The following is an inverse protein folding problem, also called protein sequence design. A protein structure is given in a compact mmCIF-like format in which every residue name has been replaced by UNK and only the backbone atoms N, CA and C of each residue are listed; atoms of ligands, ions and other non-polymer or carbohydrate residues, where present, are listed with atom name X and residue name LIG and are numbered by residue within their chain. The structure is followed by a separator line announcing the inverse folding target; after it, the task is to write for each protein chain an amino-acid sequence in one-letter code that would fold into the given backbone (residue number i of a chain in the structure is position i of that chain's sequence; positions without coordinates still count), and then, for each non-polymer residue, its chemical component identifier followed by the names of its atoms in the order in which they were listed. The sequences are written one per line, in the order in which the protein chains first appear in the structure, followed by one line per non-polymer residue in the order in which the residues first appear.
data_IF_934296463328
#
_entry.id   IF_934296463328
#
_cell.length_a   1.000
_cell.length_b   1.000
_cell.length_c   1.000
_cell.angle_alpha   90.00
_cell.angle_beta   90.00
_cell.angle_gamma   90.00
#
_symmetry.space_group_name_H-M   'P 1'
#
loop_
_entity.id
_entity.type
_entity.pdbx_description
1 polymer ?
#
# COMPACT_ATOMS: atom_id res chain seq x y z
N UNK A 1 5.94 18.35 -18.22
CA UNK A 1 6.19 17.94 -19.74
C UNK A 1 5.75 16.65 -20.64
N UNK A 2 5.83 16.37 -21.38
CA UNK A 2 5.77 15.25 -21.89
C UNK A 2 6.04 13.94 -21.94
N UNK A 3 5.38 12.49 -21.49
CA UNK A 3 5.98 11.95 -20.44
C UNK A 3 6.08 11.89 -19.46
N UNK A 4 5.98 12.84 -18.41
CA UNK A 4 6.57 13.35 -17.73
C UNK A 4 7.92 13.47 -16.54
N UNK A 5 9.08 13.32 -17.70
CA UNK A 5 10.22 13.46 -17.83
C UNK A 5 10.84 14.20 -16.75
N UNK A 6 10.42 15.50 -16.91
CA UNK A 6 10.85 16.71 -15.80
C UNK A 6 10.37 16.35 -14.43
N UNK A 7 9.88 15.69 -13.77
CA UNK A 7 9.49 14.99 -12.78
C UNK A 7 10.21 13.94 -12.20
N UNK A 8 10.41 13.80 -10.92
CA UNK A 8 11.34 12.40 -10.07
C UNK A 8 10.05 11.83 -10.04
N UNK A 9 10.63 10.53 -9.64
CA UNK A 9 9.57 9.31 -9.72
C UNK A 9 8.77 9.30 -8.43
N UNK A 10 8.94 9.99 -7.48
CA UNK A 10 8.30 10.22 -5.90
C UNK A 10 7.15 11.45 -6.69
N UNK A 11 7.45 12.32 -7.22
CA UNK A 11 6.56 13.24 -8.00
C UNK A 11 5.89 12.73 -9.42
N UNK A 12 5.89 11.84 -10.00
CA UNK A 12 5.20 11.07 -10.93
C UNK A 12 4.08 10.39 -10.19
N UNK A 13 4.37 9.65 -9.17
CA UNK A 13 3.54 8.74 -8.17
C UNK A 13 2.43 9.50 -7.51
N UNK A 14 2.97 10.85 -7.49
CA UNK A 14 1.79 11.57 -6.52
C UNK A 14 1.04 12.23 -7.09
N UNK A 15 1.30 12.36 -8.98
CA UNK A 15 0.57 13.21 -9.52
C UNK A 15 -0.64 11.74 -10.38
N UNK A 16 0.29 10.62 -10.29
CA UNK A 16 -1.15 9.56 -10.61
C UNK A 16 -1.84 9.48 -9.89
N UNK A 17 -1.51 9.59 -8.04
CA UNK A 17 -2.99 9.58 -7.34
C UNK A 17 -3.81 10.54 -7.02
N UNK A 18 -3.30 11.87 -7.83
CA UNK A 18 -4.01 13.01 -7.86
C UNK A 18 -5.08 12.45 -8.85
N UNK A 19 -4.48 12.18 -10.00
CA UNK A 19 -5.69 11.99 -11.13
C UNK A 19 -6.44 11.42 -10.83
N UNK A 20 -6.23 10.06 -9.61
CA UNK A 20 -7.02 9.28 -9.38
C UNK A 20 -8.34 9.60 -8.61
N UNK A 21 -7.95 10.18 -7.95
CA UNK A 21 -8.91 11.25 -6.72
C UNK A 21 -9.98 12.16 -7.68
N UNK A 22 -9.42 12.45 -8.82
CA UNK A 22 -10.10 13.71 -9.50
C UNK A 22 -10.84 12.63 -10.74
N UNK A 23 -10.59 11.19 -10.76
CA UNK A 23 -11.40 10.46 -11.38
C UNK A 23 -12.80 9.39 -10.75
N UNK A 24 -13.07 10.25 -9.22
CA UNK A 24 -13.60 10.06 -8.50
C UNK A 24 -14.44 8.06 -8.59
N UNK A 25 -13.26 7.33 -8.29
CA UNK A 25 -13.73 6.06 -8.62
C UNK A 25 -14.40 5.55 -7.27
N UNK A 26 -15.07 4.07 -7.53
CA UNK A 26 -15.71 3.19 -6.56
C UNK A 26 -14.70 2.44 -6.05
N UNK A 27 -13.76 2.18 -7.22
CA UNK A 27 -12.86 1.01 -7.13
C UNK A 27 -11.62 1.58 -6.54
N UNK A 28 -10.63 1.59 -5.91
CA UNK A 28 -8.87 2.26 -6.10
C UNK A 28 -8.03 0.99 -5.82
N UNK A 29 -7.23 0.75 -7.04
CA UNK A 29 -6.19 -0.33 -7.06
C UNK A 29 -5.09 0.91 -6.85
N UNK A 30 -3.87 0.59 -5.98
CA UNK A 30 -2.71 1.22 -5.74
C UNK A 30 -1.85 -0.21 -5.56
N UNK A 31 -1.19 -0.23 -6.96
CA UNK A 31 -0.50 -1.05 -7.46
C UNK A 31 1.43 -0.45 -6.93
N UNK A 32 2.12 -0.80 -5.71
CA UNK A 32 3.15 -0.33 -5.46
C UNK A 32 3.18 0.95 -5.54
N UNK A 33 1.97 1.97 -5.35
CA UNK A 33 2.20 2.99 -6.07
C UNK A 33 2.81 4.02 -4.52
N UNK A 34 3.54 3.44 -3.37
CA UNK A 34 4.24 4.30 -2.60
C UNK A 34 5.80 3.92 -2.24
N UNK A 35 5.64 3.02 -3.42
CA UNK A 35 7.81 2.92 -3.18
C UNK A 35 8.24 3.69 -3.15
N UNK A 36 7.95 4.83 -4.47
CA UNK A 36 9.09 5.72 -4.03
C UNK A 36 8.71 6.93 -3.61
N UNK A 37 8.14 7.02 -2.32
CA UNK A 37 7.35 8.25 -1.44
C UNK A 37 8.47 7.86 -0.05
N UNK A 38 9.00 8.57 0.85
CA UNK A 38 9.51 8.54 2.09
C UNK A 38 8.63 8.25 2.88
N UNK A 39 8.95 7.72 4.17
CA UNK A 39 7.89 7.28 5.35
C UNK A 39 6.96 8.63 5.67
N UNK A 40 7.09 9.84 5.53
CA UNK A 40 6.73 11.30 6.07
C UNK A 40 5.72 11.22 5.42
N UNK A 41 5.93 11.46 4.13
CA UNK A 41 5.33 11.35 2.98
C UNK A 41 3.54 10.54 2.78
N UNK A 42 4.38 9.48 3.15
CA UNK A 42 3.36 7.94 2.85
C UNK A 42 2.50 8.13 3.91
N UNK A 43 2.78 8.39 5.07
CA UNK A 43 1.68 8.39 6.26
C UNK A 43 1.14 9.77 6.35
N UNK A 44 1.34 10.98 5.39
CA UNK A 44 0.65 11.93 5.38
C UNK A 44 -0.64 11.72 3.97
N UNK A 45 -0.09 10.98 2.99
CA UNK A 45 -0.77 10.43 1.94
C UNK A 45 -2.04 9.67 2.09
N UNK A 46 -1.57 8.36 3.42
CA UNK A 46 -2.48 7.65 3.63
C UNK A 46 -3.53 8.32 4.83
N UNK A 47 -3.19 9.61 5.52
CA UNK A 47 -4.28 9.88 6.49
C UNK A 47 -5.14 10.88 5.76
N UNK A 48 -4.30 11.17 5.23
CA UNK A 48 -5.34 12.37 3.86
C UNK A 48 -6.21 11.13 3.27
N UNK A 49 -6.28 10.26 2.27
CA UNK A 49 -6.61 9.03 1.65
C UNK A 49 -7.92 7.99 2.24
N UNK A 50 -7.67 8.24 3.91
CA UNK A 50 -8.98 7.88 4.57
C UNK A 50 -10.31 8.43 4.77
N UNK A 51 -10.09 9.64 4.79
CA UNK A 51 -11.32 10.35 4.43
C UNK A 51 -12.04 10.50 3.35
N UNK A 52 -11.12 10.45 2.06
CA UNK A 52 -11.96 10.78 1.16
C UNK A 52 -12.31 9.06 0.08
N UNK A 53 -11.78 8.25 0.92
CA UNK A 53 -11.92 6.78 0.34
C UNK A 53 -13.05 6.20 1.52
N UNK A 54 -13.77 6.90 2.50
CA UNK A 54 -14.46 6.11 3.32
C UNK A 54 -15.50 4.81 2.94
N UNK A 55 -15.79 5.39 1.81
CA UNK A 55 -17.33 4.84 1.16
C UNK A 55 -16.85 3.71 0.18
N UNK A 56 -15.38 3.30 -0.37
CA UNK A 56 -14.89 3.40 -1.60
C UNK A 56 -14.33 1.68 -0.92
N UNK A 57 -13.85 1.04 -2.17
CA UNK A 57 -13.34 -0.39 -1.90
C UNK A 57 -11.80 0.32 -2.44
N UNK A 58 -10.56 0.07 -1.52
CA UNK A 58 -9.37 -0.05 -1.55
C UNK A 58 -8.42 -1.34 -1.58
N UNK A 59 -7.55 -1.13 -2.99
CA UNK A 59 -7.27 -2.36 -2.95
C UNK A 59 -5.30 -1.60 -3.13
N UNK A 60 -4.97 -2.65 -2.32
CA UNK A 60 -3.17 -2.10 -1.91
C UNK A 60 -2.45 -3.26 -2.26
N UNK A 61 -1.58 -3.41 -3.53
CA UNK A 61 -1.07 -4.20 -3.33
C UNK A 61 0.59 -3.40 -3.39
N UNK A 62 1.17 -3.94 -2.21
CA UNK A 62 2.46 -3.66 -1.75
C UNK A 62 3.46 -4.34 -1.32
N UNK A 63 4.93 -4.19 -0.99
CA UNK A 63 6.26 -5.22 -0.50
C UNK A 63 6.01 -5.04 1.03
N UNK A 64 5.77 -3.54 1.67
CA UNK A 64 6.25 -3.12 2.86
C UNK A 64 4.73 -3.66 3.86
N UNK A 65 5.20 -4.30 4.77
CA UNK A 65 3.60 -4.16 5.66
C UNK A 65 3.29 -2.78 6.35
N UNK A 66 4.17 -1.89 6.58
CA UNK A 66 4.28 -0.73 6.95
C UNK A 66 3.04 0.14 6.21
N UNK A 67 2.71 -0.45 5.07
CA UNK A 67 1.84 0.20 3.81
C UNK A 67 0.05 -0.56 4.06
N UNK A 68 -0.01 -1.28 4.44
CA UNK A 68 -0.84 -2.36 4.44
C UNK A 68 -1.92 -2.54 6.02
N UNK A 69 -0.33 -2.82 7.06
CA UNK A 69 -0.80 -3.68 8.51
C UNK A 69 -2.21 -2.57 9.04
N UNK A 70 -3.07 -1.37 8.35
CA UNK A 70 -4.29 -1.20 8.53
C UNK A 70 -5.61 -1.54 7.93
N UNK A 71 -5.21 -2.21 7.01
CA UNK A 71 -6.02 -2.76 6.09
C UNK A 71 -7.10 -4.04 6.99
N UNK A 72 -8.70 -3.72 6.34
CA UNK A 72 -9.91 -4.35 6.80
C UNK A 72 -9.19 -5.50 6.54
N UNK A 73 -8.88 -6.43 5.69
CA UNK A 73 -8.15 -7.54 5.33
C UNK A 73 -7.08 -7.80 4.43
N UNK A 74 -6.21 -8.52 4.87
CA UNK A 74 -4.68 -8.56 3.91
C UNK A 74 -4.36 -9.90 3.40
N UNK A 75 -4.11 -10.20 1.88
CA UNK A 75 -4.41 -11.53 1.47
C UNK A 75 -2.31 -11.47 0.88
N UNK A 76 -2.30 -12.89 1.67
CA UNK A 76 -0.95 -13.22 1.85
C UNK A 76 -0.58 -14.55 0.30
N UNK A 77 0.01 -13.74 -0.63
CA UNK A 77 0.10 -14.13 -1.69
C UNK A 77 1.50 -15.44 -1.95
N UNK A 78 1.85 -16.42 -2.22
CA UNK A 78 2.85 -17.00 -2.64
C UNK A 78 2.12 -18.18 -3.96
N UNK A 79 3.58 -17.79 -4.70
CA UNK A 79 3.64 -18.61 -5.96
C UNK A 79 2.08 -18.71 -6.72
N UNK A 80 1.63 -17.07 -6.96
CA UNK A 80 0.15 -17.09 -7.75
C UNK A 80 -1.21 -17.34 -6.76
N UNK A 81 -0.75 -17.75 -5.59
CA UNK A 81 -1.98 -18.65 -4.92
C UNK A 81 -1.72 -17.21 -3.58
N UNK A 82 -3.14 -17.60 -2.70
CA UNK A 82 -3.47 -16.73 -1.70
C UNK A 82 -3.05 -17.96 -0.41
N UNK A 83 -1.80 -17.53 0.45
CA UNK A 83 -1.92 -18.90 1.44
C UNK A 83 -2.43 -18.49 2.75
N UNK A 84 -2.60 -17.44 2.79
CA UNK A 84 -3.40 -16.68 3.85
C UNK A 84 -4.00 -15.45 3.82
N UNK A 85 -5.10 -14.89 4.76
CA UNK A 85 -6.08 -13.95 4.83
C UNK A 85 -6.33 -13.49 6.21
N UNK A 86 -6.47 -12.23 6.54
CA UNK A 86 -7.12 -11.90 7.91
C UNK A 86 -6.25 -10.51 8.37
N UNK A 87 -6.61 -9.74 9.09
CA UNK A 87 -6.38 -8.85 9.71
C UNK A 87 -4.43 -8.94 10.13
N UNK A 88 -3.55 -7.52 9.93
CA UNK A 88 -2.80 -7.80 10.59
C UNK A 88 -2.06 -8.49 11.91
N UNK A 89 -3.18 -8.21 12.90
CA UNK A 89 -2.65 -9.11 14.09
C UNK A 89 -3.14 -10.64 14.23
N UNK A 90 -4.39 -10.90 13.52
CA UNK A 90 -4.72 -12.09 13.55
C UNK A 90 -3.50 -12.94 12.26
N UNK A 91 -2.62 -12.38 11.43
CA UNK A 91 -1.81 -13.00 10.63
C UNK A 91 -0.23 -13.14 11.20
N UNK A 92 -0.19 -12.32 12.24
CA UNK A 92 1.05 -12.44 12.72
C UNK A 92 0.87 -13.88 14.04
N UNK A 93 -0.17 -13.68 13.86
CA UNK A 93 -0.72 -15.31 15.08
C UNK A 93 -0.75 -16.31 13.72
N UNK A 94 -1.42 -16.98 13.20
CA UNK A 94 -1.63 -17.88 12.22
C UNK A 94 -1.03 -17.61 11.00
N UNK A 95 -0.13 -16.68 10.68
CA UNK A 95 0.67 -17.26 9.49
C UNK A 95 2.16 -17.07 9.81
N UNK A 96 2.59 -18.32 9.56
CA UNK A 96 4.18 -18.51 9.47
C UNK A 96 5.05 -17.26 8.49
N UNK A 97 4.43 -17.64 7.10
CA UNK A 97 5.03 -16.56 5.96
C UNK A 97 4.41 -14.68 5.98
N UNK A 98 3.74 -14.80 6.72
CA UNK A 98 3.25 -13.26 7.26
C UNK A 98 4.30 -12.63 8.82
N UNK A 99 4.62 -13.70 9.21
CA UNK A 99 5.47 -13.41 10.16
C UNK A 99 7.09 -12.93 10.13
N UNK A 100 7.08 -13.90 9.01
CA UNK A 100 8.66 -14.23 8.43
C UNK A 100 8.90 -12.65 7.53
N UNK A 101 8.12 -12.62 6.80
CA UNK A 101 7.85 -10.99 5.67
C UNK A 101 8.19 -9.68 6.85
N UNK A 102 6.96 -9.73 7.91
CA UNK A 102 7.60 -8.47 8.96
C UNK A 102 8.47 -8.28 9.47
N UNK A 103 8.61 -9.69 10.16
CA UNK A 103 10.27 -9.95 11.20
C UNK A 103 11.48 -9.04 9.95
N UNK A 104 11.07 -10.04 8.59
CA UNK A 104 12.96 -9.28 8.02
C UNK A 104 12.67 -7.90 7.37
N UNK A 105 11.10 -7.13 7.56
CA UNK A 105 11.33 -6.19 7.42
C UNK A 105 11.46 -4.91 8.77
N UNK A 106 11.66 -5.49 9.86
CA UNK A 106 11.78 -4.80 11.19
C UNK A 106 13.24 -4.37 11.62
N UNK A 107 13.74 -5.33 10.85
CA UNK A 107 15.43 -5.57 10.78
C UNK A 107 16.17 -4.80 9.95
N UNK A 108 15.62 -4.59 8.68
CA UNK A 108 15.67 -3.56 7.73
C UNK A 108 16.07 -2.13 8.30
N UNK A 109 14.51 -1.70 9.17
CA UNK A 109 14.19 -0.32 9.57
C UNK A 109 14.95 -0.23 10.96
N UNK A 110 15.59 -0.90 11.70
CA UNK A 110 15.81 -0.99 12.73
C UNK A 110 17.65 0.00 12.84
#
# INVERSE_FOLDING_TARGET
AQGGTNVSGGQRQRLCIARMFVADPKVYVFDDSFSALDATTEANLNAAMREIVQDRTVIVVAQKVSSIKHADQILVMEAGRIVARGTHDELLQTSETYREIAASQAEVDA
#
